data_IF_533152194096
#
_entry.id   IF_533152194096
#
_cell.length_a   1.000
_cell.length_b   1.000
_cell.length_c   1.000
_cell.angle_alpha   90.00
_cell.angle_beta   90.00
_cell.angle_gamma   90.00
#
_symmetry.space_group_name_H-M   'P 1'
#
loop_
_entity.id
_entity.type
_entity.pdbx_description
1 polymer ?
#
# COMPACT_ATOMS: atom_id res chain seq x y z
N UNK A 1 19.05 -40.05 9.59
CA UNK A 1 19.21 -39.64 10.98
C UNK A 1 20.52 -38.91 10.30
N UNK A 2 20.27 -37.03 11.19
CA UNK A 2 21.67 -36.59 10.92
C UNK A 2 22.15 -36.52 11.87
N UNK A 3 22.66 -37.43 13.16
CA UNK A 3 23.48 -37.65 13.47
C UNK A 3 24.79 -38.03 13.62
N UNK A 4 25.84 -37.67 13.53
CA UNK A 4 27.19 -37.49 13.22
C UNK A 4 27.70 -37.01 11.98
N UNK A 5 27.06 -36.17 10.98
CA UNK A 5 27.53 -35.63 10.25
C UNK A 5 27.34 -33.70 10.97
N UNK A 6 28.80 -32.88 9.98
CA UNK A 6 29.22 -31.81 10.44
C UNK A 6 27.81 -31.01 10.08
N UNK A 7 27.74 -30.14 11.16
CA UNK A 7 26.74 -29.18 10.65
C UNK A 7 27.19 -27.85 9.94
N UNK A 8 28.19 -27.94 9.68
CA UNK A 8 29.00 -27.40 8.66
C UNK A 8 28.22 -27.16 6.99
N UNK A 9 27.68 -28.69 6.74
CA UNK A 9 27.60 -28.67 5.57
C UNK A 9 25.99 -28.50 5.01
N UNK A 10 25.70 -27.83 6.34
CA UNK A 10 24.13 -27.26 6.10
C UNK A 10 24.01 -26.02 6.06
N UNK A 11 24.55 -25.27 6.12
CA UNK A 11 25.22 -23.52 6.06
C UNK A 11 25.21 -23.36 4.63
N UNK A 12 24.35 -22.50 4.00
CA UNK A 12 23.74 -22.49 2.40
C UNK A 12 25.54 -20.87 1.72
N UNK A 13 26.00 -20.51 3.31
CA UNK A 13 26.81 -19.61 2.93
C UNK A 13 28.27 -19.45 3.37
N UNK A 14 29.46 -19.24 2.48
CA UNK A 14 30.48 -19.71 3.48
C UNK A 14 31.00 -18.73 3.95
N UNK A 15 31.52 -19.25 5.34
CA UNK A 15 32.22 -18.65 6.45
C UNK A 15 30.68 -18.09 7.44
N UNK A 16 29.36 -18.43 7.42
CA UNK A 16 28.27 -17.72 7.88
C UNK A 16 28.68 -19.00 9.41
N UNK A 17 28.88 -19.95 9.43
CA UNK A 17 29.16 -20.90 10.57
C UNK A 17 29.80 -20.56 11.27
N UNK A 18 31.59 -19.72 11.09
CA UNK A 18 32.50 -19.41 12.06
C UNK A 18 31.91 -18.09 12.44
N UNK A 19 31.28 -17.17 11.78
CA UNK A 19 30.36 -16.10 12.45
C UNK A 19 29.93 -16.32 13.55
N UNK A 20 28.76 -17.29 13.33
CA UNK A 20 27.47 -17.24 14.13
C UNK A 20 28.24 -18.27 15.15
N UNK A 21 29.46 -19.59 15.19
CA UNK A 21 29.79 -20.00 16.63
C UNK A 21 30.97 -18.64 17.47
N UNK A 22 31.75 -17.60 16.58
CA UNK A 22 32.50 -16.83 17.28
C UNK A 22 31.54 -15.90 18.23
N UNK A 23 30.40 -15.47 17.10
CA UNK A 23 29.09 -14.74 18.13
C UNK A 23 28.93 -15.24 19.39
N UNK A 24 28.22 -16.69 19.35
CA UNK A 24 27.50 -17.35 20.45
C UNK A 24 28.78 -17.38 21.34
N UNK A 25 29.94 -17.74 21.59
CA UNK A 25 31.34 -18.07 22.01
C UNK A 25 31.35 -16.76 22.60
N UNK A 26 31.32 -15.45 21.72
CA UNK A 26 31.88 -14.05 22.70
C UNK A 26 30.09 -13.63 23.40
N UNK A 27 29.17 -14.12 23.50
CA UNK A 27 28.01 -13.05 23.85
C UNK A 27 27.56 -13.90 24.38
N UNK A 28 27.50 -15.64 24.30
CA UNK A 28 26.72 -16.33 25.10
C UNK A 28 25.45 -16.63 24.79
N UNK A 29 25.13 -16.72 23.80
CA UNK A 29 23.73 -16.96 22.93
C UNK A 29 24.10 -15.84 21.66
N UNK A 30 22.89 -16.43 20.70
CA UNK A 30 22.56 -15.61 19.57
C UNK A 30 20.89 -16.34 19.26
N UNK A 31 20.26 -15.07 19.06
CA UNK A 31 18.74 -15.51 19.02
C UNK A 31 18.04 -14.37 18.15
N UNK A 32 17.36 -15.31 16.88
CA UNK A 32 16.96 -15.00 15.95
C UNK A 32 17.76 -14.37 14.67
N UNK A 33 18.54 -14.79 14.87
CA UNK A 33 19.55 -14.90 13.62
C UNK A 33 19.44 -15.25 12.41
N UNK A 34 18.49 -14.74 11.30
CA UNK A 34 17.91 -15.05 10.25
C UNK A 34 19.04 -15.59 8.94
N UNK A 35 19.05 -16.86 8.57
CA UNK A 35 20.45 -17.44 7.81
C UNK A 35 19.56 -18.78 6.83
N UNK A 36 20.62 -19.07 5.76
CA UNK A 36 20.19 -19.42 4.66
C UNK A 36 20.69 -21.20 5.46
N UNK A 37 20.08 -22.27 5.31
CA UNK A 37 20.30 -23.45 5.63
C UNK A 37 19.89 -24.69 3.98
N UNK A 38 20.91 -25.42 3.65
CA UNK A 38 20.30 -26.60 2.75
C UNK A 38 20.06 -27.69 3.44
N UNK A 39 19.20 -27.91 3.12
CA UNK A 39 18.13 -28.82 3.66
C UNK A 39 18.43 -30.53 2.89
N UNK A 40 18.16 -31.59 3.67
CA UNK A 40 19.00 -32.79 3.17
C UNK A 40 18.73 -33.18 1.58
N UNK A 41 17.43 -32.74 1.01
CA UNK A 41 17.29 -32.56 -0.66
C UNK A 41 17.92 -31.85 -1.32
N UNK A 42 18.95 -30.69 -0.89
CA UNK A 42 19.72 -29.80 -1.48
C UNK A 42 18.80 -28.21 -1.70
N UNK A 43 17.98 -28.21 -1.53
CA UNK A 43 16.96 -27.19 -1.66
C UNK A 43 17.31 -25.64 -0.70
N UNK A 44 17.66 -24.53 -0.79
CA UNK A 44 17.56 -23.17 0.33
C UNK A 44 16.51 -22.92 0.74
N UNK A 45 16.93 -23.29 2.50
CA UNK A 45 15.63 -22.96 3.19
C UNK A 45 16.03 -21.74 3.87
N UNK A 46 15.31 -20.63 4.02
CA UNK A 46 15.73 -19.51 5.30
C UNK A 46 15.18 -20.27 6.70
N UNK A 47 15.87 -19.87 7.17
CA UNK A 47 15.86 -19.99 8.87
C UNK A 47 16.41 -19.21 9.88
N UNK A 48 15.67 -19.05 10.72
CA UNK A 48 15.79 -18.50 12.34
C UNK A 48 16.55 -19.22 13.11
N UNK A 49 17.52 -18.59 13.77
CA UNK A 49 18.48 -19.61 14.22
C UNK A 49 18.51 -18.52 16.02
N UNK A 50 18.50 -19.30 17.13
CA UNK A 50 18.85 -19.57 18.05
C UNK A 50 19.90 -20.44 18.53
N UNK A 51 21.10 -19.61 19.21
CA UNK A 51 21.65 -20.78 20.06
C UNK A 51 22.34 -20.56 21.11
N UNK A 52 22.60 -21.65 21.92
CA UNK A 52 23.51 -21.68 22.92
C UNK A 52 24.81 -22.30 23.23
N UNK A 53 25.43 -21.85 24.27
CA UNK A 53 26.82 -22.78 24.89
C UNK A 53 26.14 -23.86 25.62
N UNK A 54 26.51 -24.61 25.27
CA UNK A 54 26.00 -26.01 26.39
C UNK A 54 27.53 -26.55 27.16
N UNK A 55 27.10 -27.58 28.00
CA UNK A 55 28.21 -28.67 28.04
C UNK A 55 27.34 -29.86 27.74
N UNK A 56 28.01 -30.73 26.58
CA UNK A 56 27.88 -32.56 26.02
C UNK A 56 28.23 -33.63 26.44
N UNK A 57 28.38 -34.42 27.13
CA UNK A 57 28.98 -35.48 27.72
C UNK A 57 30.29 -34.61 28.28
N UNK A 58 30.73 -33.71 29.00
CA UNK A 58 31.68 -33.34 29.72
C UNK A 58 32.65 -31.92 28.36
N UNK A 59 32.17 -32.05 26.99
CA UNK A 59 32.43 -31.30 26.00
C UNK A 59 32.14 -30.29 25.76
N UNK A 60 32.28 -29.16 25.62
CA UNK A 60 31.70 -27.71 25.03
C UNK A 60 31.29 -28.07 24.12
N UNK A 61 29.91 -27.56 23.82
CA UNK A 61 28.95 -27.91 22.62
C UNK A 61 28.20 -27.08 22.67
N UNK A 62 27.44 -26.26 21.46
CA UNK A 62 26.02 -25.99 21.00
C UNK A 62 24.98 -26.29 21.07
N UNK A 63 24.02 -25.66 21.56
CA UNK A 63 22.03 -25.87 21.33
C UNK A 63 22.02 -25.11 20.62
N UNK A 64 21.48 -25.55 19.28
CA UNK A 64 21.06 -24.59 18.13
C UNK A 64 19.17 -25.05 17.80
N UNK A 65 18.46 -23.89 17.67
CA UNK A 65 17.36 -24.36 17.28
C UNK A 65 16.86 -23.44 15.98
N UNK A 66 16.44 -24.16 14.80
CA UNK A 66 16.29 -23.73 13.84
C UNK A 66 14.72 -23.63 13.10
N UNK A 67 14.15 -22.18 13.13
CA UNK A 67 12.86 -22.49 12.51
C UNK A 67 12.79 -22.24 11.21
N UNK A 68 12.55 -22.78 10.67
CA UNK A 68 11.78 -23.03 9.07
C UNK A 68 11.28 -21.52 8.78
N UNK A 69 11.58 -20.41 8.10
CA UNK A 69 10.72 -19.62 8.13
C UNK A 69 10.55 -18.89 6.49
N UNK A 70 10.99 -19.83 5.70
CA UNK A 70 10.64 -19.99 3.96
C UNK A 70 9.40 -19.17 3.40
N UNK A 71 8.57 -19.97 3.66
CA UNK A 71 6.93 -19.78 3.63
C UNK A 71 6.37 -18.80 4.09
N UNK A 72 7.06 -17.85 4.89
CA UNK A 72 6.64 -16.92 5.86
C UNK A 72 6.91 -15.83 5.12
N UNK A 73 8.22 -15.80 4.51
CA UNK A 73 9.27 -14.96 4.49
C UNK A 73 8.53 -14.82 2.70
N UNK A 74 8.11 -16.05 2.20
CA UNK A 74 7.58 -16.17 0.95
C UNK A 74 5.79 -15.23 0.96
N UNK A 75 5.30 -15.41 1.62
CA UNK A 75 4.03 -14.74 1.86
C UNK A 75 4.11 -13.54 2.26
N UNK A 76 5.29 -12.94 3.60
CA UNK A 76 5.27 -11.47 3.59
C UNK A 76 5.92 -11.08 2.23
N UNK A 77 6.85 -11.52 1.08
CA UNK A 77 7.04 -10.57 0.00
C UNK A 77 6.24 -10.63 -0.73
N UNK A 78 5.16 -11.34 -1.06
CA UNK A 78 3.60 -11.76 -2.00
C UNK A 78 2.77 -10.60 -1.41
N UNK A 79 3.01 -10.61 0.04
CA UNK A 79 1.66 -9.52 0.39
C UNK A 79 2.10 -8.33 0.11
N UNK A 80 3.69 -8.10 0.32
CA UNK A 80 4.14 -6.70 0.42
C UNK A 80 3.93 -6.09 -1.16
N UNK A 81 4.34 -6.98 -2.04
CA UNK A 81 4.26 -6.80 -3.97
C UNK A 81 2.76 -6.61 -4.00
N UNK A 82 1.87 -7.37 -3.32
CA UNK A 82 0.53 -6.97 -3.62
C UNK A 82 -0.02 -6.04 -3.01
N UNK A 83 0.60 -5.29 -2.14
CA UNK A 83 0.29 -4.06 -1.53
C UNK A 83 0.61 -2.86 -2.31
N UNK A 84 1.99 -3.05 -2.87
CA UNK A 84 2.38 -1.59 -3.70
C UNK A 84 1.60 -1.55 -4.54
N UNK A 85 1.43 -3.14 -5.25
CA UNK A 85 0.59 -3.09 -6.88
C UNK A 85 -0.73 -2.55 -6.21
N UNK A 86 -1.04 -2.51 -5.78
CA UNK A 86 -2.49 -1.95 -5.19
C UNK A 86 -2.28 -0.45 -4.70
N UNK A 87 -1.43 -0.16 -3.81
CA UNK A 87 -1.02 1.76 -3.57
C UNK A 87 -1.29 2.29 -5.07
N UNK A 88 -0.15 1.78 -6.08
CA UNK A 88 -0.16 2.37 -7.20
C UNK A 88 -1.29 2.62 -8.11
N UNK A 89 -2.01 1.21 -8.29
CA UNK A 89 -3.31 1.12 -8.87
C UNK A 89 -4.18 2.59 -8.11
N UNK A 90 -4.21 2.47 -6.94
CA UNK A 90 -5.29 3.29 -6.06
C UNK A 90 -4.52 4.66 -6.63
N UNK A 91 -3.64 5.37 -6.78
CA UNK A 91 -2.66 6.30 -7.13
C UNK A 91 -3.27 6.69 -8.30
N UNK A 92 -2.82 5.91 -9.61
CA UNK A 92 -3.37 5.68 -10.47
C UNK A 92 -4.89 6.45 -10.83
N UNK A 93 -5.57 5.67 -10.11
CA UNK A 93 -6.95 5.55 -10.09
C UNK A 93 -7.53 6.98 -9.73
N UNK A 94 -6.81 7.90 -8.76
CA UNK A 94 -7.09 9.22 -8.34
C UNK A 94 -6.64 10.13 -9.50
N UNK A 95 -4.97 10.01 -10.05
CA UNK A 95 -4.53 10.87 -10.79
C UNK A 95 -5.92 10.65 -12.19
N UNK A 96 -5.96 9.70 -12.59
CA UNK A 96 -7.08 9.93 -13.91
C UNK A 96 -7.80 10.57 -13.48
N UNK A 97 -9.23 10.58 -12.51
CA UNK A 97 -10.20 10.62 -12.04
C UNK A 97 -10.17 12.62 -12.23
N UNK A 98 -9.07 13.00 -11.60
CA UNK A 98 -8.99 14.38 -11.25
C UNK A 98 -8.62 14.77 -12.66
N UNK A 99 -7.86 13.90 -13.45
CA UNK A 99 -7.27 14.63 -14.75
C UNK A 99 -8.88 14.68 -15.50
N UNK A 100 -9.56 13.91 -15.76
CA UNK A 100 -11.08 13.80 -16.11
C UNK A 100 -11.82 14.84 -15.99
N UNK A 101 -11.92 15.06 -14.41
CA UNK A 101 -12.31 15.95 -14.17
C UNK A 101 -12.47 17.49 -14.35
N UNK A 102 -11.68 17.77 -14.78
CA UNK A 102 -11.00 19.02 -15.12
C UNK A 102 -11.19 19.11 -16.80
N UNK A 103 -11.00 18.20 -17.18
CA UNK A 103 -11.06 18.05 -19.06
C UNK A 103 -12.96 18.07 -18.93
N UNK A 104 -13.73 17.69 -18.01
CA UNK A 104 -15.08 17.98 -18.16
C UNK A 104 -15.32 19.39 -17.69
N UNK A 105 -14.92 19.41 -16.78
CA UNK A 105 -15.07 21.16 -16.19
C UNK A 105 -15.37 22.20 -16.81
N UNK A 106 -14.11 22.14 -17.42
CA UNK A 106 -14.06 23.25 -18.94
C UNK A 106 -14.95 23.44 -19.69
N UNK A 107 -15.41 22.24 -20.58
CA UNK A 107 -16.81 22.58 -21.67
C UNK A 107 -17.86 22.89 -20.85
N UNK A 108 -18.30 22.03 -19.52
CA UNK A 108 -19.28 21.93 -18.97
C UNK A 108 -19.71 23.74 -18.25
N UNK A 109 -18.72 24.23 -18.22
CA UNK A 109 -18.71 25.53 -17.37
C UNK A 109 -18.79 26.97 -18.96
N UNK A 110 -18.37 26.15 -20.17
CA UNK A 110 -18.59 26.64 -21.14
C UNK A 110 -19.75 26.43 -21.66
N UNK A 111 -20.52 25.38 -21.50
CA UNK A 111 -22.12 25.39 -22.09
C UNK A 111 -22.94 25.70 -21.11
N UNK A 112 -22.39 26.15 -19.55
CA UNK A 112 -22.83 27.18 -18.67
C UNK A 112 -23.28 28.46 -18.94
N UNK A 113 -22.18 28.86 -19.01
CA UNK A 113 -21.79 29.91 -19.07
C UNK A 113 -22.84 30.59 -20.70
N UNK A 114 -22.22 29.67 -21.50
CA UNK A 114 -23.10 29.96 -23.03
C UNK A 114 -24.74 30.12 -22.63
N UNK A 115 -25.26 29.41 -21.67
CA UNK A 115 -26.36 29.28 -21.32
C UNK A 115 -27.07 30.19 -20.22
N UNK A 116 -26.25 31.01 -19.89
CA UNK A 116 -26.59 32.03 -18.88
C UNK A 116 -26.57 33.54 -20.23
N UNK A 117 -25.77 33.37 -20.87
CA UNK A 117 -25.91 34.64 -21.88
C UNK A 117 -27.05 34.65 -23.16
N UNK A 118 -27.04 33.30 -23.36
CA UNK A 118 -28.31 32.91 -24.14
C UNK A 118 -29.71 32.92 -23.44
N UNK A 119 -29.90 33.08 -21.79
CA UNK A 119 -30.92 33.35 -20.87
C UNK A 119 -31.38 35.27 -20.98
N UNK A 120 -30.10 36.06 -21.51
CA UNK A 120 -30.07 37.26 -21.60
C UNK A 120 -30.79 37.50 -22.66
N UNK A 121 -31.16 37.13 -23.84
CA UNK A 121 -31.81 37.00 -25.46
C UNK A 121 -32.98 37.14 -25.00
N UNK A 122 -33.92 37.25 -26.33
CA UNK A 122 -35.43 37.42 -26.93
C UNK A 122 -35.34 35.41 -26.92
N UNK A 123 -35.74 35.26 -26.34
CA UNK A 123 -36.29 33.30 -26.25
C UNK A 123 -37.79 33.24 -26.49
N UNK A 124 -38.13 32.03 -27.17
CA UNK A 124 -39.46 31.04 -26.99
C UNK A 124 -39.63 30.63 -26.03
N UNK A 125 -41.15 30.77 -25.86
CA UNK A 125 -41.20 29.43 -24.42
C UNK A 125 -40.75 28.31 -24.98
N UNK A 126 -40.70 27.73 -25.56
CA UNK A 126 -39.89 26.19 -26.23
C UNK A 126 -38.18 26.37 -26.06
N UNK A 127 -37.50 27.29 -26.46
CA UNK A 127 -36.12 27.53 -26.27
C UNK A 127 -36.06 27.85 -24.87
N UNK A 128 -36.58 28.59 -23.82
CA UNK A 128 -36.62 28.80 -22.13
C UNK A 128 -36.13 27.49 -21.74
N UNK A 129 -37.38 26.26 -22.31
CA UNK A 129 -37.53 25.20 -21.10
C UNK A 129 -36.37 24.17 -21.88
N UNK A 130 -35.96 24.01 -23.26
CA UNK A 130 -34.75 23.47 -23.61
C UNK A 130 -33.70 24.17 -22.42
N UNK A 131 -33.57 25.39 -22.59
CA UNK A 131 -32.68 26.22 -21.55
C UNK A 131 -32.25 25.70 -20.12
N UNK A 132 -33.54 25.76 -19.89
CA UNK A 132 -33.61 25.34 -18.36
C UNK A 132 -33.14 23.76 -17.92
N UNK A 133 -33.48 23.08 -19.05
CA UNK A 133 -33.14 21.66 -18.84
C UNK A 133 -31.42 20.80 -19.25
N UNK A 134 -30.87 21.81 -20.36
CA UNK A 134 -29.29 21.84 -20.34
C UNK A 134 -28.98 22.27 -18.85
N UNK A 135 -28.93 23.32 -18.64
CA UNK A 135 -28.88 23.79 -17.32
C UNK A 135 -28.90 23.17 -16.76
N UNK A 136 -29.93 22.24 -15.72
CA UNK A 136 -30.02 21.57 -14.87
C UNK A 136 -29.50 20.37 -15.05
N UNK A 137 -29.58 19.73 -16.58
CA UNK A 137 -28.40 18.46 -16.50
C UNK A 137 -27.09 18.98 -16.38
N UNK A 138 -26.78 19.98 -16.94
CA UNK A 138 -24.88 20.44 -16.77
C UNK A 138 -24.84 20.42 -15.13
N UNK A 139 -25.41 21.37 -14.21
CA UNK A 139 -25.35 21.12 -13.05
C UNK A 139 -24.94 19.75 -11.94
N UNK A 140 -26.15 18.89 -12.54
CA UNK A 140 -26.03 17.46 -11.81
C UNK A 140 -24.91 17.06 -12.54
N UNK A 141 -24.49 17.12 -13.84
CA UNK A 141 -23.09 16.08 -14.11
C UNK A 141 -21.78 16.69 -13.39
N UNK A 142 -21.97 18.02 -12.83
CA UNK A 142 -20.90 18.53 -12.47
C UNK A 142 -20.83 18.26 -11.16
N UNK A 143 -22.09 18.42 -10.64
CA UNK A 143 -22.00 17.54 -8.86
C UNK A 143 -21.93 16.23 -9.07
N UNK A 144 -21.94 15.33 -10.16
CA UNK A 144 -21.22 13.92 -9.92
C UNK A 144 -20.33 13.45 -10.29
N UNK A 145 -19.63 14.55 -11.05
CA UNK A 145 -18.28 14.64 -11.12
C UNK A 145 -17.38 14.56 -9.42
N UNK A 146 -17.88 16.06 -9.03
CA UNK A 146 -17.37 16.47 -8.24
C UNK A 146 -17.49 15.07 -6.85
N UNK A 147 -18.73 14.37 -6.64
CA UNK A 147 -19.03 13.08 -5.58
C UNK A 147 -18.38 11.82 -6.18
N UNK A 148 -17.83 11.53 -7.35
CA UNK A 148 -16.77 11.11 -7.79
C UNK A 148 -15.49 10.88 -7.29
N UNK A 149 -15.03 12.35 -7.91
CA UNK A 149 -13.88 12.62 -6.88
C UNK A 149 -13.53 12.70 -5.81
N UNK A 150 -14.76 13.11 -5.02
CA UNK A 150 -14.12 12.84 -3.15
C UNK A 150 -14.20 11.82 -3.19
N UNK A 151 -15.15 10.87 -3.19
CA UNK A 151 -15.64 9.80 -3.07
C UNK A 151 -13.70 8.73 -3.34
N UNK A 152 -13.07 9.40 -4.58
CA UNK A 152 -11.74 8.21 -4.82
C UNK A 152 -10.62 9.59 -3.84
N UNK A 153 -10.85 10.52 -3.37
CA UNK A 153 -9.77 10.82 -2.02
C UNK A 153 -9.98 9.94 -1.25
N UNK A 154 -11.08 9.72 -0.72
CA UNK A 154 -11.36 8.80 0.65
C UNK A 154 -10.99 7.66 0.62
N UNK A 155 -11.07 7.12 -0.94
CA UNK A 155 -10.42 5.83 -1.01
C UNK A 155 -8.49 5.58 -1.17
N UNK A 156 -8.32 6.62 -1.65
CA UNK A 156 -7.08 7.14 -0.95
C UNK A 156 -6.33 7.83 0.13
N UNK A 157 -7.62 7.81 1.13
CA UNK A 157 -6.62 8.51 2.58
C UNK A 157 -6.16 10.01 2.42
N UNK A 158 -6.93 10.73 1.04
CA UNK A 158 -5.68 11.94 0.88
C UNK A 158 -7.04 12.87 1.38
N UNK A 159 -8.13 12.81 2.44
CA UNK A 159 -9.02 13.66 2.45
C UNK A 159 -8.52 14.43 3.46
N UNK A 160 -8.06 15.63 3.44
CA UNK A 160 -7.86 16.47 4.43
C UNK A 160 -8.91 17.13 4.87
N UNK A 161 -9.32 17.20 6.44
CA UNK A 161 -10.42 17.89 6.58
C UNK A 161 -9.55 19.57 6.78
N UNK A 162 -10.05 20.60 5.99
CA UNK A 162 -9.81 22.26 5.96
C UNK A 162 -10.52 22.30 7.40
N UNK A 163 -9.76 22.73 8.64
CA UNK A 163 -10.77 23.93 9.50
C UNK A 163 -10.09 25.03 8.99
N UNK A 164 -11.36 25.77 7.78
CA UNK A 164 -10.99 27.16 8.30
C UNK A 164 -12.49 28.04 9.42
N UNK A 165 -11.91 28.89 9.44
CA UNK A 165 -13.09 29.39 10.04
C UNK A 165 -14.31 30.40 9.35
N UNK A 166 -15.17 30.01 9.85
CA UNK A 166 -16.73 30.17 9.21
C UNK A 166 -17.52 30.92 10.29
N UNK A 167 -18.20 32.02 9.49
CA UNK A 167 -19.52 33.14 10.47
C UNK A 167 -20.82 31.71 10.20
N UNK A 168 -21.23 31.36 11.47
CA UNK A 168 -22.51 30.55 11.43
C UNK A 168 -23.11 31.07 10.99
N UNK A 169 -23.96 32.25 10.68
CA UNK A 169 -25.10 33.36 10.86
C UNK A 169 -24.54 33.72 9.18
N UNK A 170 -23.63 33.62 8.43
CA UNK A 170 -23.67 33.81 6.99
C UNK A 170 -24.05 32.61 5.97
N UNK A 171 -24.30 31.39 6.77
CA UNK A 171 -24.31 30.19 6.18
C UNK A 171 -25.89 29.38 6.30
N UNK A 172 -26.68 30.45 7.58
CA UNK A 172 -27.63 29.85 7.98
C UNK A 172 -29.18 30.55 7.25
N UNK A 173 -28.44 31.56 6.95
CA UNK A 173 -29.40 32.66 5.94
C UNK A 173 -29.76 32.90 4.40
N UNK A 174 -29.30 31.50 4.12
CA UNK A 174 -29.78 31.31 2.78
C UNK A 174 -30.79 30.11 2.42
#
# INVERSE_FOLDING_TARGET
SLVGRNTSEFYAQEGQREKIVSTVIRDGQITGEEIQYRSHAGEIIDGLLSAIPITFDGQPALLGVVVNITERRRIERELARAKEQAEEANHFKGQFLANVSHEIRTPMNAIVGLGHLLNRTQLTPQQQDYLGKIQVSARSLLTLIDDILDLSKIDAGELRLESIDFDLGEILDN
#
